data_IF_110286878075
#
_entry.id   IF_110286878075
#
_cell.length_a   1.000
_cell.length_b   1.000
_cell.length_c   1.000
_cell.angle_alpha   90.00
_cell.angle_beta   90.00
_cell.angle_gamma   90.00
#
_symmetry.space_group_name_H-M   'P 1'
#
loop_
_entity.id
_entity.type
_entity.pdbx_description
1 polymer ?
#
# COMPACT_ATOMS: atom_id res chain seq x y z
N UNK A 1 -8.12 -51.41 -28.64
CA UNK A 1 -7.07 -51.82 -29.15
C UNK A 1 -5.45 -51.24 -28.79
N UNK A 2 -4.52 -51.08 -28.30
CA UNK A 2 -3.30 -50.49 -28.28
C UNK A 2 -2.76 -49.18 -28.02
N UNK A 3 -2.62 -48.66 -26.91
CA UNK A 3 -1.64 -49.11 -25.96
C UNK A 3 -0.41 -48.19 -26.17
N UNK A 4 0.35 -47.62 -25.27
CA UNK A 4 1.80 -47.02 -24.90
C UNK A 4 2.33 -46.05 -25.78
N UNK A 5 3.67 -45.31 -25.25
CA UNK A 5 4.04 -45.47 -23.73
C UNK A 5 4.51 -44.41 -23.48
N UNK A 6 4.63 -43.21 -22.69
CA UNK A 6 5.86 -43.01 -21.70
C UNK A 6 7.09 -42.42 -22.09
N UNK A 7 7.38 -41.18 -21.72
CA UNK A 7 8.81 -40.85 -22.01
C UNK A 7 8.95 -39.74 -20.50
N UNK A 8 9.35 -40.06 -19.65
CA UNK A 8 9.97 -39.45 -18.38
C UNK A 8 10.94 -38.32 -18.71
N UNK A 9 10.96 -37.47 -18.17
CA UNK A 9 11.71 -36.10 -18.02
C UNK A 9 12.01 -35.52 -16.27
N UNK A 10 12.65 -36.25 -15.57
CA UNK A 10 12.85 -36.31 -14.40
C UNK A 10 13.99 -34.65 -14.81
N UNK A 11 13.68 -33.27 -13.59
CA UNK A 11 14.25 -32.90 -13.57
C UNK A 11 14.47 -32.16 -11.84
N UNK A 12 15.64 -32.29 -11.49
CA UNK A 12 16.12 -32.48 -10.12
C UNK A 12 15.77 -31.02 -9.43
N UNK A 13 14.68 -31.67 -8.50
CA UNK A 13 14.87 -29.95 -7.32
C UNK A 13 15.99 -30.48 -6.30
N UNK A 14 16.85 -29.92 -6.35
CA UNK A 14 18.19 -29.62 -5.08
C UNK A 14 17.42 -29.06 -3.90
N UNK A 15 16.87 -29.82 -2.77
CA UNK A 15 16.43 -29.30 -1.49
C UNK A 15 17.82 -28.70 -0.90
N UNK A 16 18.38 -27.79 -0.19
CA UNK A 16 19.28 -27.83 0.52
C UNK A 16 18.62 -27.20 1.51
N UNK A 17 18.45 -28.92 2.49
CA UNK A 17 18.30 -28.71 4.63
C UNK A 17 19.89 -28.22 4.22
N UNK A 18 19.36 -27.21 5.24
CA UNK A 18 20.03 -26.92 6.28
C UNK A 18 19.87 -27.21 7.61
N UNK A 19 20.53 -28.21 7.99
CA UNK A 19 20.80 -29.29 9.38
C UNK A 19 21.12 -27.96 10.81
N UNK A 20 20.25 -27.99 11.20
CA UNK A 20 20.61 -27.23 12.53
C UNK A 20 21.64 -28.13 13.32
N UNK A 21 22.47 -27.46 14.11
CA UNK A 21 23.50 -28.44 15.33
C UNK A 21 23.31 -27.48 16.18
N UNK A 22 22.80 -28.25 17.20
CA UNK A 22 22.35 -28.51 18.34
C UNK A 22 23.56 -28.22 19.51
N UNK A 23 24.06 -26.69 19.63
CA UNK A 23 25.42 -26.74 20.54
C UNK A 23 24.52 -26.41 22.15
N UNK A 24 24.40 -27.47 22.93
CA UNK A 24 24.10 -27.87 24.43
C UNK A 24 24.67 -27.20 24.85
N UNK A 25 24.52 -26.01 26.15
CA UNK A 25 24.52 -25.22 27.12
C UNK A 25 26.09 -25.65 28.02
N UNK A 26 27.39 -25.58 28.11
CA UNK A 26 28.27 -25.97 29.17
C UNK A 26 27.84 -25.50 30.20
N UNK A 27 26.93 -25.92 31.59
CA UNK A 27 27.21 -24.80 32.66
C UNK A 27 28.49 -24.95 33.23
N UNK A 28 28.91 -23.71 34.05
CA UNK A 28 29.83 -23.61 34.87
C UNK A 28 29.15 -22.32 35.80
N UNK A 29 28.62 -23.60 36.85
CA UNK A 29 28.72 -22.87 38.27
C UNK A 29 30.05 -22.08 38.62
N UNK A 30 30.09 -20.98 38.98
CA UNK A 30 30.56 -20.51 40.38
C UNK A 30 30.74 -18.79 40.89
N UNK A 31 29.98 -19.04 42.24
CA UNK A 31 30.08 -17.79 42.79
C UNK A 31 29.09 -16.90 42.89
N UNK A 32 27.40 -17.19 43.86
CA UNK A 32 27.17 -16.22 44.70
C UNK A 32 28.22 -15.23 45.40
N UNK A 33 27.59 -14.25 45.45
CA UNK A 33 28.09 -13.03 46.17
C UNK A 33 28.10 -11.26 45.58
N UNK A 34 26.98 -11.07 45.23
CA UNK A 34 26.76 -9.79 45.16
C UNK A 34 25.67 -9.37 45.78
N UNK A 35 26.10 -7.91 46.70
CA UNK A 35 25.17 -6.84 47.85
C UNK A 35 24.29 -6.48 47.03
N UNK A 36 23.15 -5.77 47.65
CA UNK A 36 22.21 -5.44 47.25
C UNK A 36 22.25 -4.12 47.09
N UNK A 37 23.06 -3.37 46.01
CA UNK A 37 22.93 -2.16 45.14
C UNK A 37 23.43 -1.99 44.00
N UNK A 38 23.10 -2.29 43.17
CA UNK A 38 23.42 -2.18 41.74
C UNK A 38 22.36 -1.61 40.96
N UNK A 39 21.91 -0.56 41.60
CA UNK A 39 20.93 0.22 40.66
C UNK A 39 22.05 1.37 39.89
N UNK A 40 21.97 0.59 38.00
CA UNK A 40 22.15 1.45 37.45
C UNK A 40 23.60 1.92 36.82
N UNK A 41 24.81 1.35 37.03
CA UNK A 41 26.05 1.67 36.13
C UNK A 41 26.16 0.45 34.65
N UNK A 42 25.63 1.38 33.32
CA UNK A 42 26.40 0.06 32.29
C UNK A 42 27.70 -0.27 32.55
N UNK A 43 28.00 -1.58 33.01
CA UNK A 43 29.39 -2.24 32.96
C UNK A 43 29.94 -1.87 31.40
N UNK A 44 31.28 -0.67 31.54
CA UNK A 44 32.12 -0.93 30.83
C UNK A 44 32.77 -2.09 30.62
N UNK A 45 32.47 -2.80 29.68
CA UNK A 45 33.64 -3.78 29.43
C UNK A 45 34.83 -3.76 29.77
N UNK A 46 35.65 -3.72 30.54
CA UNK A 46 37.10 -3.47 30.77
C UNK A 46 37.91 -4.62 30.05
N UNK A 47 38.19 -4.48 28.64
CA UNK A 47 38.92 -5.67 27.91
C UNK A 47 39.57 -5.34 26.80
N UNK A 48 40.42 -3.89 26.93
CA UNK A 48 41.45 -3.40 26.12
C UNK A 48 42.80 -2.88 27.14
N UNK A 49 42.89 -2.01 27.13
CA UNK A 49 44.58 -1.50 28.08
C UNK A 49 44.45 -2.15 29.67
N UNK A 50 42.95 -2.48 29.79
CA UNK A 50 42.55 -3.41 31.34
C UNK A 50 43.81 -4.60 31.03
N UNK A 51 43.08 -4.98 30.13
CA UNK A 51 43.83 -6.32 29.88
C UNK A 51 45.60 -7.01 30.00
N UNK A 52 45.82 -5.57 28.78
CA UNK A 52 47.27 -5.91 28.05
C UNK A 52 48.57 -4.72 29.42
N UNK A 53 47.36 -3.89 30.07
CA UNK A 53 48.12 -2.56 30.96
C UNK A 53 48.64 -1.72 29.97
N UNK A 54 49.02 -0.49 30.34
CA UNK A 54 49.66 0.72 30.03
C UNK A 54 51.51 0.56 29.75
N UNK A 55 51.34 1.12 28.54
CA UNK A 55 53.23 1.08 28.18
C UNK A 55 53.54 2.54 27.98
N UNK A 56 54.74 2.74 28.93
CA UNK A 56 55.22 4.30 29.11
C UNK A 56 55.65 4.30 27.44
N UNK A 57 55.90 5.84 27.11
CA UNK A 57 56.38 6.46 25.90
C UNK A 57 55.40 5.97 24.71
N UNK A 58 56.04 6.02 23.66
CA UNK A 58 55.52 5.47 22.52
C UNK A 58 55.97 3.93 22.41
N UNK A 59 55.10 3.04 22.40
CA UNK A 59 55.51 1.64 22.25
C UNK A 59 54.57 0.83 21.11
N UNK A 60 55.01 0.35 20.07
CA UNK A 60 54.46 -0.23 19.08
C UNK A 60 54.21 -1.36 19.22
N UNK A 61 54.86 -2.15 19.82
CA UNK A 61 54.09 -3.51 20.75
C UNK A 61 52.67 -3.68 21.35
N UNK A 62 52.55 -2.27 21.84
CA UNK A 62 51.53 -2.20 22.76
C UNK A 62 50.34 -2.11 22.49
N UNK A 63 50.00 -3.07 21.72
CA UNK A 63 48.88 -3.70 20.69
C UNK A 63 47.35 -4.63 21.37
N UNK A 64 46.81 -4.29 21.02
CA UNK A 64 45.60 -5.09 21.38
C UNK A 64 44.66 -5.19 19.74
N UNK A 65 43.95 -6.21 20.24
CA UNK A 65 43.12 -6.50 18.92
C UNK A 65 41.68 -5.99 19.14
N UNK A 66 41.09 -4.96 18.01
CA UNK A 66 40.06 -3.87 18.51
C UNK A 66 38.33 -5.04 18.15
N UNK A 67 38.84 -5.52 16.96
CA UNK A 67 37.67 -6.61 16.32
C UNK A 67 37.63 -7.70 15.44
N UNK A 68 36.45 -8.02 15.30
CA UNK A 68 37.20 -9.81 14.13
C UNK A 68 37.92 -8.95 13.01
N UNK A 69 37.86 -7.86 12.39
CA UNK A 69 38.44 -7.82 11.00
C UNK A 69 40.23 -7.13 10.92
N UNK A 70 40.74 -7.81 12.23
CA UNK A 70 42.12 -7.46 12.34
C UNK A 70 42.31 -6.29 12.98
N UNK A 71 41.63 -4.94 13.05
CA UNK A 71 41.92 -3.95 13.37
C UNK A 71 42.58 -3.88 15.20
N UNK A 72 43.62 -3.16 15.14
CA UNK A 72 44.58 -3.23 16.31
C UNK A 72 44.49 -1.51 17.15
N UNK A 73 44.48 -2.11 17.96
CA UNK A 73 44.42 0.05 18.95
C UNK A 73 45.47 -0.54 20.08
N UNK A 74 46.09 0.79 20.47
CA UNK A 74 47.37 1.43 21.06
C UNK A 74 46.77 1.42 22.72
N UNK A 75 47.59 1.02 23.79
CA UNK A 75 47.16 1.45 25.45
C UNK A 75 48.76 1.84 25.81
N UNK A 76 49.58 2.91 24.61
CA UNK A 76 50.56 3.57 24.95
C UNK A 76 50.77 5.13 25.32
N UNK A 77 51.49 5.48 26.10
CA UNK A 77 51.35 7.14 26.18
C UNK A 77 51.24 8.14 24.95
N UNK A 78 51.71 7.30 24.04
CA UNK A 78 51.50 8.18 22.79
C UNK A 78 50.24 8.84 22.39
N UNK A 79 49.08 7.51 22.79
CA UNK A 79 48.04 8.17 22.82
C UNK A 79 47.29 9.37 23.48
N UNK A 80 48.30 9.85 24.61
CA UNK A 80 48.52 11.19 25.19
C UNK A 80 48.96 12.07 25.00
N UNK A 81 49.23 12.38 23.86
CA UNK A 81 50.35 13.15 23.18
C UNK A 81 49.63 14.56 22.69
N UNK A 82 50.07 15.76 22.89
CA UNK A 82 49.35 17.10 22.00
C UNK A 82 49.89 17.12 20.88
N UNK A 83 49.14 17.74 19.81
CA UNK A 83 47.77 16.90 19.64
C UNK A 83 47.67 15.45 19.55
N UNK A 84 46.54 15.09 20.31
CA UNK A 84 46.52 13.71 20.59
C UNK A 84 45.68 12.79 18.92
N UNK A 85 47.44 12.08 19.01
CA UNK A 85 47.04 11.01 17.05
C UNK A 85 46.05 9.79 17.85
N UNK A 86 44.68 10.03 18.30
CA UNK A 86 43.89 9.56 19.12
C UNK A 86 42.59 8.19 18.07
N UNK A 87 43.03 7.99 16.72
CA UNK A 87 42.37 7.54 16.11
C UNK A 87 42.59 5.74 16.22
N UNK A 88 43.89 5.67 17.12
CA UNK A 88 44.30 4.17 17.17
C UNK A 88 44.33 3.63 18.34
N UNK A 89 43.80 4.85 19.51
CA UNK A 89 43.75 4.47 21.06
C UNK A 89 42.53 3.30 21.30
N UNK A 90 43.09 2.46 22.29
CA UNK A 90 41.76 1.45 22.71
C UNK A 90 40.64 2.06 23.60
N UNK A 91 39.71 1.88 23.30
CA UNK A 91 38.33 2.92 23.92
C UNK A 91 38.69 3.05 25.42
N UNK A 92 38.97 2.67 26.21
CA UNK A 92 39.59 2.25 27.60
C UNK A 92 41.13 2.45 27.97
N UNK A 93 41.33 3.45 26.90
CA UNK A 93 42.85 3.79 26.90
C UNK A 93 42.53 4.95 28.35
N UNK A 94 42.11 6.18 28.07
CA UNK A 94 41.60 7.00 29.14
C UNK A 94 41.37 6.95 30.64
N UNK A 95 40.44 5.98 30.81
CA UNK A 95 39.94 5.29 31.86
C UNK A 95 41.08 4.60 32.49
N UNK A 96 41.96 3.60 32.16
CA UNK A 96 42.68 2.59 32.39
C UNK A 96 44.02 3.03 32.75
N UNK A 97 44.66 3.82 31.78
CA UNK A 97 45.97 4.45 31.57
C UNK A 97 46.07 5.82 32.29
N UNK A 98 44.86 6.91 32.07
CA UNK A 98 44.97 8.27 32.92
C UNK A 98 44.18 8.57 34.14
N UNK A 99 43.75 7.62 34.95
CA UNK A 99 42.60 7.19 35.62
C UNK A 99 41.70 8.69 35.43
N UNK A 100 41.13 8.93 34.29
CA UNK A 100 40.21 9.76 34.20
C UNK A 100 38.68 9.34 34.25
N UNK A 101 38.15 10.39 34.75
CA UNK A 101 36.23 9.50 34.71
C UNK A 101 36.22 10.12 33.79
N UNK A 102 35.04 9.04 33.81
CA UNK A 102 34.14 9.08 32.22
C UNK A 102 33.35 10.55 31.50
N UNK A 103 33.19 11.32 32.97
CA UNK A 103 33.10 12.94 32.83
C UNK A 103 34.09 13.74 32.30
N UNK A 104 35.13 13.62 32.68
CA UNK A 104 36.69 14.40 32.27
C UNK A 104 37.31 13.93 30.86
N UNK A 105 36.57 12.45 30.50
CA UNK A 105 37.17 12.34 28.76
C UNK A 105 35.97 12.65 28.05
N UNK A 106 35.65 14.11 27.91
CA UNK A 106 34.85 14.44 26.86
C UNK A 106 35.85 15.53 26.47
N UNK A 107 36.20 14.93 24.66
CA UNK A 107 36.83 15.49 24.36
C UNK A 107 35.54 16.50 23.40
N UNK A 108 35.51 17.74 23.29
CA UNK A 108 34.48 18.58 23.02
C UNK A 108 34.63 18.57 21.24
N UNK A 109 34.81 17.38 20.69
CA UNK A 109 34.54 16.89 19.59
C UNK A 109 33.12 17.29 19.24
N UNK A 110 32.80 18.20 18.75
CA UNK A 110 31.29 18.43 18.66
C UNK A 110 31.33 17.00 17.24
N UNK A 111 30.44 15.91 17.70
CA UNK A 111 30.17 15.26 16.82
C UNK A 111 28.75 15.62 16.18
N UNK A 112 29.06 16.98 15.03
CA UNK A 112 28.07 17.52 14.44
C UNK A 112 27.38 16.27 13.92
N UNK A 113 26.24 15.77 14.14
CA UNK A 113 25.28 14.42 13.25
C UNK A 113 24.64 14.08 14.40
N UNK A 114 23.68 13.08 13.84
CA UNK A 114 22.61 12.34 14.39
C UNK A 114 22.78 11.05 14.56
N UNK A 115 22.43 10.39 15.88
CA UNK A 115 22.60 8.56 15.73
C UNK A 115 21.07 7.94 15.25
N UNK A 116 21.14 7.42 14.43
CA UNK A 116 19.84 6.51 14.70
C UNK A 116 20.36 4.56 14.61
N UNK A 117 19.30 3.98 15.46
CA UNK A 117 19.51 2.52 15.61
C UNK A 117 21.08 2.02 15.24
N UNK A 118 22.14 2.64 16.31
CA UNK A 118 23.64 2.84 16.52
C UNK A 118 24.37 3.26 15.79
N UNK A 119 24.45 3.65 14.29
CA UNK A 119 25.01 4.31 13.36
C UNK A 119 24.97 5.84 13.98
N UNK A 120 26.46 6.70 12.89
CA UNK A 120 26.13 7.99 13.50
C UNK A 120 25.86 8.19 11.94
N UNK A 121 25.53 9.90 11.24
CA UNK A 121 24.88 10.34 10.47
C UNK A 121 25.52 11.78 10.42
N UNK A 122 25.95 12.07 9.25
CA UNK A 122 26.74 13.04 9.18
C UNK A 122 25.38 14.53 9.32
N UNK A 123 25.72 15.74 9.80
CA UNK A 123 24.59 16.72 9.66
C UNK A 123 24.28 17.29 7.90
N UNK A 124 22.80 17.11 8.33
CA UNK A 124 22.56 17.59 6.62
C UNK A 124 21.75 15.92 6.08
N UNK A 125 22.00 15.12 6.76
CA UNK A 125 21.47 13.57 6.38
C UNK A 125 19.88 13.35 6.37
N UNK A 126 19.60 12.77 5.40
CA UNK A 126 18.35 12.21 5.52
C UNK A 126 17.94 11.35 5.57
N UNK A 127 16.61 10.84 6.10
CA UNK A 127 15.75 9.39 5.78
C UNK A 127 14.76 9.49 5.72
N UNK A 128 13.77 8.35 4.94
CA UNK A 128 12.07 8.47 5.51
C UNK A 128 12.08 7.79 6.27
N UNK A 129 11.47 7.63 6.85
CA UNK A 129 10.30 7.11 8.02
C UNK A 129 8.46 6.69 7.48
N UNK A 130 8.37 5.60 6.85
CA UNK A 130 7.36 5.24 6.24
C UNK A 130 7.15 6.89 5.23
N UNK A 131 5.90 7.74 5.25
CA UNK A 131 5.63 9.12 4.43
C UNK A 131 6.34 9.98 5.15
N UNK A 132 7.43 10.22 6.59
CA UNK A 132 7.67 11.15 6.55
C UNK A 132 9.10 11.47 6.60
N UNK A 133 9.55 12.48 6.23
CA UNK A 133 11.26 12.54 5.60
C UNK A 133 11.65 13.25 6.71
N UNK A 134 12.67 12.90 7.63
CA UNK A 134 13.72 13.22 8.70
C UNK A 134 14.99 14.09 8.34
N UNK A 135 15.26 14.83 8.69
CA UNK A 135 16.48 15.59 8.47
C UNK A 135 17.33 15.87 9.70
N UNK A 136 18.42 15.55 9.53
CA UNK A 136 19.52 15.62 11.05
C UNK A 136 20.12 17.35 10.85
N UNK A 137 19.57 18.38 11.78
CA UNK A 137 19.52 19.63 11.98
C UNK A 137 20.35 19.79 13.59
N UNK A 138 20.93 20.45 13.68
CA UNK A 138 21.67 20.66 15.00
C UNK A 138 21.53 18.90 16.24
N UNK A 139 22.38 18.36 15.61
CA UNK A 139 22.61 16.95 16.01
C UNK A 139 21.40 16.08 16.50
N UNK A 140 20.35 16.65 16.29
CA UNK A 140 18.70 16.21 15.84
C UNK A 140 17.80 15.66 14.82
N UNK A 141 17.34 14.60 14.81
CA UNK A 141 16.48 14.75 14.26
C UNK A 141 15.38 15.17 13.84
N UNK A 142 15.10 16.09 12.76
CA UNK A 142 13.74 16.53 12.91
C UNK A 142 12.79 15.93 11.07
N UNK A 143 12.14 15.49 11.62
CA UNK A 143 10.80 14.78 11.13
C UNK A 143 9.71 15.74 10.56
N UNK A 144 9.00 15.53 9.33
CA UNK A 144 7.80 15.84 9.23
C UNK A 144 6.96 15.15 10.14
N UNK A 145 5.88 16.00 10.45
CA UNK A 145 4.94 15.23 10.68
C UNK A 145 3.58 14.79 9.94
N UNK A 146 3.69 14.26 9.25
CA UNK A 146 2.53 13.65 8.11
C UNK A 146 1.53 12.97 8.76
N UNK A 147 0.53 12.50 8.17
CA UNK A 147 0.01 11.33 9.01
C UNK A 147 -0.10 10.62 7.72
N UNK A 148 0.14 9.18 7.97
CA UNK A 148 0.83 8.38 7.10
C UNK A 148 -0.22 7.16 6.07
N UNK A 149 -0.63 7.22 5.01
CA UNK A 149 -1.40 5.93 4.75
C UNK A 149 -1.52 4.44 5.17
N UNK A 150 -0.20 4.19 5.92
CA UNK A 150 -0.18 2.95 6.26
C UNK A 150 0.54 3.36 7.72
N UNK A 151 -0.91 2.65 8.46
CA UNK A 151 -0.38 3.01 9.84
C UNK A 151 -0.30 1.26 10.73
N UNK A 152 0.66 1.23 11.03
CA UNK A 152 1.34 -0.44 11.16
C UNK A 152 0.17 -0.03 13.03
N UNK A 153 0.48 0.80 13.74
CA UNK A 153 -0.49 0.65 15.16
C UNK A 153 -1.81 0.73 15.05
N UNK A 154 -2.88 0.85 14.25
CA UNK A 154 -4.24 0.84 13.36
C UNK A 154 -4.12 -0.37 13.13
N UNK A 155 -3.41 -0.87 12.28
CA UNK A 155 -3.01 -2.03 11.77
C UNK A 155 -3.61 -3.07 12.59
N UNK A 156 -2.48 -3.29 13.62
CA UNK A 156 -2.52 -4.20 15.06
C UNK A 156 -3.41 -4.08 16.16
N UNK A 157 -4.45 -2.77 16.28
CA UNK A 157 -5.36 -2.67 16.71
C UNK A 157 -6.58 -3.50 16.06
N UNK A 158 -7.08 -3.23 14.42
CA UNK A 158 -8.21 -3.69 13.99
C UNK A 158 -8.07 -5.14 14.15
N UNK A 159 -6.65 -5.75 13.75
CA UNK A 159 -6.03 -7.16 13.95
C UNK A 159 -6.57 -7.98 15.03
N UNK A 160 -6.21 -7.26 16.48
CA UNK A 160 -6.65 -7.62 17.93
C UNK A 160 -7.86 -7.17 18.13
N UNK A 161 -8.24 -6.52 17.21
CA UNK A 161 -9.95 -6.20 18.03
C UNK A 161 -11.15 -7.04 17.24
N UNK A 162 -12.54 -6.81 17.47
CA UNK A 162 -13.57 -7.59 17.10
C UNK A 162 -14.37 -6.48 16.13
N UNK A 163 -13.62 -6.16 15.24
CA UNK A 163 -14.35 -4.90 14.08
C UNK A 163 -15.29 -5.71 13.08
N UNK A 164 -14.87 -7.13 12.96
CA UNK A 164 -14.91 -7.73 11.98
C UNK A 164 -14.82 -8.11 10.60
N UNK A 165 -13.61 -7.22 10.48
CA UNK A 165 -12.80 -7.13 9.79
C UNK A 165 -11.47 -7.48 10.08
N UNK A 166 -10.11 -7.62 8.88
CA UNK A 166 -8.91 -7.65 8.78
C UNK A 166 -8.25 -6.51 8.27
N UNK A 167 -7.06 -5.58 8.86
CA UNK A 167 -6.49 -4.90 7.79
C UNK A 167 -5.18 -5.62 7.98
N UNK A 168 -4.07 -5.25 6.58
CA UNK A 168 -2.99 -5.17 5.99
C UNK A 168 -1.74 -3.91 6.05
N UNK A 169 -1.02 -4.83 5.89
CA UNK A 169 0.32 -3.78 4.91
C UNK A 169 0.41 -3.87 3.97
N UNK A 170 -0.24 -2.48 3.30
CA UNK A 170 0.02 -3.07 1.87
C UNK A 170 1.29 -2.28 1.48
N UNK A 171 2.31 -2.73 0.86
CA UNK A 171 3.44 -1.85 -0.03
C UNK A 171 3.57 -0.68 -0.93
N UNK A 172 2.14 -1.00 -1.45
CA UNK A 172 2.27 0.16 -2.53
C UNK A 172 1.98 1.47 -1.99
N UNK A 173 1.40 1.20 -0.94
CA UNK A 173 0.87 2.77 -0.31
C UNK A 173 1.81 2.81 1.02
N UNK A 174 2.88 2.03 1.57
CA UNK A 174 4.00 2.64 2.17
C UNK A 174 4.75 4.07 2.42
N UNK A 175 4.99 4.54 2.58
CA UNK A 175 5.47 6.03 1.77
C UNK A 175 4.98 7.16 1.38
N UNK A 176 3.30 6.51 1.74
CA UNK A 176 2.53 7.94 1.18
C UNK A 176 1.46 8.43 2.09
N UNK A 177 1.29 9.75 2.07
CA UNK A 177 0.72 10.20 3.13
C UNK A 177 -0.73 10.08 2.64
N UNK A 178 -1.78 10.41 3.96
CA UNK A 178 -2.95 10.38 4.05
C UNK A 178 -3.36 10.67 2.70
N UNK A 179 -2.93 12.12 2.49
CA UNK A 179 -3.70 13.26 1.47
C UNK A 179 -3.11 12.92 0.30
N UNK A 180 -2.32 12.08 0.06
CA UNK A 180 -1.81 11.49 -1.31
C UNK A 180 -2.71 10.09 -1.73
N UNK A 181 -3.17 9.57 -0.65
CA UNK A 181 -3.64 8.40 -0.31
C UNK A 181 -5.23 8.76 -1.05
N UNK A 182 -5.77 9.96 -0.61
CA UNK A 182 -6.99 10.54 -0.86
C UNK A 182 -7.07 10.96 -2.03
N UNK A 183 -6.11 11.64 -2.98
CA UNK A 183 -5.67 12.27 -4.18
C UNK A 183 -5.53 11.56 -4.85
N UNK A 184 -4.85 10.76 -5.15
CA UNK A 184 -4.48 9.68 -5.94
C UNK A 184 -5.36 8.14 -6.41
N UNK A 185 -5.76 7.54 -5.17
CA UNK A 185 -6.77 6.08 -5.11
C UNK A 185 -8.01 6.37 -4.70
N UNK A 186 -8.70 7.27 -4.73
CA UNK A 186 -9.89 7.76 -4.76
C UNK A 186 -10.54 8.89 -6.02
N UNK A 187 -11.37 8.88 -5.99
CA UNK A 187 -11.93 9.90 -7.52
C UNK A 187 -13.30 9.95 -7.66
N UNK A 188 -14.23 9.10 -6.88
CA UNK A 188 -15.30 10.00 -7.20
C UNK A 188 -16.16 11.08 -6.57
N UNK A 189 -16.55 11.66 -7.56
CA UNK A 189 -17.40 12.57 -7.46
C UNK A 189 -18.69 12.76 -6.32
N UNK A 190 -19.04 13.30 -5.09
CA UNK A 190 -20.60 13.37 -4.63
C UNK A 190 -21.35 13.32 -5.71
N UNK A 191 -22.84 12.21 -5.63
CA UNK A 191 -23.59 12.19 -6.26
C UNK A 191 -24.39 13.44 -7.00
N UNK A 192 -24.65 13.54 -8.17
CA UNK A 192 -25.26 14.76 -8.50
C UNK A 192 -27.02 14.32 -8.66
N UNK A 193 -27.40 16.05 -7.83
CA UNK A 193 -28.93 15.89 -7.21
C UNK A 193 -29.68 14.78 -8.73
N UNK A 194 -29.42 15.30 -10.26
CA UNK A 194 -29.89 14.33 -11.37
C UNK A 194 -29.98 12.71 -10.80
N UNK A 195 -28.53 12.03 -9.96
CA UNK A 195 -28.40 10.62 -9.59
C UNK A 195 -29.59 10.62 -8.24
N UNK A 196 -29.45 11.96 -7.29
CA UNK A 196 -30.41 11.38 -6.03
C UNK A 196 -31.51 11.67 -6.11
N UNK A 197 -32.00 12.36 -7.67
CA UNK A 197 -33.76 12.61 -8.13
C UNK A 197 -33.87 11.20 -8.35
N UNK A 198 -33.37 10.52 -9.64
CA UNK A 198 -33.58 9.74 -9.90
C UNK A 198 -34.59 8.68 -9.30
N UNK A 199 -35.82 8.34 -9.23
CA UNK A 199 -36.76 6.92 -9.42
C UNK A 199 -36.11 5.78 -8.93
N UNK A 200 -36.30 5.37 -7.59
CA UNK A 200 -35.29 3.90 -7.69
C UNK A 200 -36.19 2.77 -7.94
N UNK A 201 -35.41 1.68 -8.58
CA UNK A 201 -36.20 0.66 -9.43
C UNK A 201 -36.38 0.07 -7.93
N UNK A 202 -37.56 -0.42 -7.65
CA UNK A 202 -38.32 -1.12 -6.59
C UNK A 202 -38.76 -2.54 -6.97
N UNK A 203 -38.39 -3.59 -6.47
CA UNK A 203 -39.03 -4.79 -6.73
C UNK A 203 -40.29 -5.36 -6.25
N UNK A 204 -41.01 -6.19 -6.36
CA UNK A 204 -41.74 -6.95 -5.49
C UNK A 204 -41.68 -7.36 -3.75
N UNK A 205 -42.38 -6.86 -3.08
CA UNK A 205 -42.17 -7.35 -1.62
C UNK A 205 -41.44 -8.58 -0.84
N UNK A 206 -40.19 -8.91 -2.08
CA UNK A 206 -39.60 -10.35 -0.92
C UNK A 206 -38.82 -9.36 0.42
N UNK A 207 -39.02 -10.85 1.28
CA UNK A 207 -38.22 -10.36 1.96
C UNK A 207 -36.76 -10.53 2.64
N UNK A 208 -36.26 -10.14 2.93
CA UNK A 208 -34.51 -10.54 3.14
C UNK A 208 -34.21 -11.51 3.59
N UNK A 209 -35.36 -12.68 4.67
CA UNK A 209 -35.49 -13.73 4.44
C UNK A 209 -35.79 -14.67 3.17
N UNK A 210 -36.27 -13.84 2.25
CA UNK A 210 -36.44 -15.08 0.96
C UNK A 210 -34.92 -15.23 0.19
N UNK A 211 -34.06 -14.38 0.64
CA UNK A 211 -32.27 -14.53 0.20
C UNK A 211 -31.83 -15.41 0.24
N UNK A 212 -30.41 -16.63 -0.03
CA UNK A 212 -29.90 -17.51 0.78
C UNK A 212 -29.19 -16.51 1.61
N UNK A 213 -28.64 -17.02 2.57
CA UNK A 213 -27.90 -16.44 3.73
C UNK A 213 -26.20 -16.15 2.84
N UNK A 214 -26.32 -16.63 1.82
CA UNK A 214 -24.49 -16.95 1.32
C UNK A 214 -25.00 -16.49 -0.31
N UNK A 215 -24.35 -15.77 -0.75
CA UNK A 215 -24.40 -15.33 -2.33
C UNK A 215 -23.03 -14.77 -3.20
N UNK A 216 -21.96 -15.02 -4.14
CA UNK A 216 -20.72 -15.24 -4.68
C UNK A 216 -21.06 -15.06 -6.37
N UNK A 217 -21.25 -13.82 -6.93
CA UNK A 217 -21.46 -13.66 -7.93
C UNK A 217 -20.34 -14.63 -8.54
N UNK A 218 -18.95 -14.58 -8.61
CA UNK A 218 -18.29 -15.33 -9.17
C UNK A 218 -18.25 -17.09 -9.60
N UNK A 219 -18.94 -17.39 -7.93
CA UNK A 219 -19.45 -18.59 -8.33
C UNK A 219 -20.94 -18.85 -9.06
N UNK A 220 -22.23 -18.07 -9.09
CA UNK A 220 -22.75 -18.20 -9.79
C UNK A 220 -22.35 -17.66 -11.55
N UNK A 221 -21.95 -16.93 -12.07
CA UNK A 221 -21.33 -16.87 -13.19
C UNK A 221 -19.57 -16.79 -13.18
N UNK A 222 -18.99 -18.18 -13.27
CA UNK A 222 -17.43 -18.53 -12.78
C UNK A 222 -17.33 -17.92 -14.70
N UNK A 223 -16.02 -17.21 -14.36
CA UNK A 223 -15.59 -16.63 -16.26
C UNK A 223 -16.09 -15.20 -16.89
N UNK A 224 -16.95 -14.96 -16.03
CA UNK A 224 -17.92 -13.92 -16.18
C UNK A 224 -17.54 -12.55 -15.27
N UNK A 225 -17.73 -13.03 -14.15
CA UNK A 225 -17.44 -11.64 -13.28
C UNK A 225 -15.97 -11.50 -13.69
N UNK A 226 -14.94 -10.40 -13.78
CA UNK A 226 -14.07 -10.21 -13.92
C UNK A 226 -12.83 -9.42 -12.72
N UNK A 227 -11.66 -9.76 -12.77
CA UNK A 227 -10.64 -9.25 -11.83
C UNK A 227 -10.20 -8.03 -11.66
N UNK A 228 -10.10 -7.04 -10.80
CA UNK A 228 -10.07 -6.08 -10.48
C UNK A 228 -9.11 -5.10 -11.30
N UNK A 229 -8.80 -4.30 -12.07
CA UNK A 229 -8.12 -3.26 -12.33
C UNK A 229 -7.48 -2.40 -11.65
N UNK A 230 -6.02 -2.26 -11.06
CA UNK A 230 -5.46 -1.29 -10.14
C UNK A 230 -5.42 0.09 -10.90
N UNK A 231 -5.72 1.00 -10.34
CA UNK A 231 -6.16 2.17 -10.59
C UNK A 231 -4.92 3.01 -10.18
N UNK A 232 -3.91 2.30 -9.91
CA UNK A 232 -2.50 2.95 -9.52
C UNK A 232 -3.38 4.70 -8.98
N UNK A 233 -1.92 5.18 -8.91
CA UNK A 233 -1.82 6.67 -8.68
C UNK A 233 -2.60 7.66 -9.77
N UNK A 234 -3.89 7.23 -9.99
CA UNK A 234 -4.95 7.49 -10.76
C UNK A 234 -5.98 8.31 -10.14
N UNK A 235 -6.85 9.07 -9.55
CA UNK A 235 -8.09 9.15 -8.95
C UNK A 235 -8.89 8.82 -10.05
N UNK A 236 -9.38 7.40 -10.32
CA UNK A 236 -10.71 7.53 -11.14
C UNK A 236 -11.34 6.41 -11.01
N UNK A 237 -11.07 6.01 -9.69
CA UNK A 237 -12.71 5.25 -9.11
C UNK A 237 -13.65 5.04 -9.68
N UNK A 238 -13.91 6.65 -10.15
CA UNK A 238 -15.24 6.19 -11.09
C UNK A 238 -15.33 5.58 -12.48
N UNK A 239 -14.44 5.43 -13.08
CA UNK A 239 -14.12 4.89 -13.61
C UNK A 239 -14.38 3.30 -14.35
N UNK A 240 -12.89 3.12 -13.18
CA UNK A 240 -12.67 2.03 -13.06
C UNK A 240 -14.42 0.55 -12.66
N UNK A 241 -14.84 1.59 -11.34
CA UNK A 241 -15.96 0.78 -10.90
C UNK A 241 -16.82 0.84 -12.11
N UNK A 242 -17.42 1.79 -12.94
CA UNK A 242 -18.63 2.11 -13.86
C UNK A 242 -18.15 1.12 -15.38
N UNK A 243 -16.55 1.10 -15.52
CA UNK A 243 -16.38 -0.02 -16.59
C UNK A 243 -16.36 -1.43 -16.17
N UNK A 244 -15.54 -2.03 -14.63
CA UNK A 244 -15.87 -3.33 -14.30
C UNK A 244 -17.47 -3.56 -14.21
N UNK A 245 -18.33 -2.66 -13.59
CA UNK A 245 -19.56 -3.49 -13.59
C UNK A 245 -20.59 -3.23 -14.73
N UNK A 246 -20.33 -2.70 -16.27
CA UNK A 246 -20.68 -2.76 -16.90
C UNK A 246 -20.21 -4.07 -18.00
N UNK A 247 -18.56 -4.72 -17.49
CA UNK A 247 -17.99 -5.93 -18.35
C UNK A 247 -18.93 -6.88 -17.60
N UNK A 248 -18.88 -6.61 -16.59
CA UNK A 248 -19.62 -7.92 -15.98
C UNK A 248 -21.22 -8.85 -16.26
N UNK A 249 -21.81 -6.89 -16.10
CA UNK A 249 -23.40 -7.27 -16.66
C UNK A 249 -23.34 -7.30 -17.85
N UNK A 250 -22.58 -7.07 -19.24
CA UNK A 250 -22.85 -7.66 -20.33
C UNK A 250 -22.38 -8.95 -20.75
N UNK A 251 -21.19 -9.64 -19.58
CA UNK A 251 -21.02 -11.08 -19.59
C UNK A 251 -22.07 -11.75 -19.20
N UNK A 252 -23.07 -11.33 -18.30
CA UNK A 252 -23.99 -11.99 -17.95
C UNK A 252 -25.71 -11.97 -18.16
N UNK A 253 -25.67 -11.08 -19.20
CA UNK A 253 -26.83 -10.84 -19.91
C UNK A 253 -26.48 -11.64 -21.58
N UNK A 254 -25.31 -11.59 -21.81
CA UNK A 254 -24.63 -12.14 -23.09
C UNK A 254 -24.94 -13.10 -22.99
N UNK A 255 -24.79 -14.06 -21.69
CA UNK A 255 -24.58 -15.58 -21.32
C UNK A 255 -23.57 -16.17 -22.05
N UNK A 256 -22.21 -14.89 -21.39
CA UNK A 256 -20.83 -15.50 -22.00
C UNK A 256 -20.67 -15.22 -23.11
N UNK A 257 -21.33 -14.28 -24.07
CA UNK A 257 -20.61 -14.47 -25.47
C UNK A 257 -19.70 -13.45 -25.56
N UNK A 258 -20.14 -12.21 -24.59
CA UNK A 258 -18.77 -10.93 -24.52
C UNK A 258 -18.36 -11.02 -23.09
N UNK A 259 -17.23 -11.55 -22.50
CA UNK A 259 -16.26 -11.75 -21.47
C UNK A 259 -15.56 -10.55 -22.16
N UNK A 260 -15.48 -9.85 -22.79
CA UNK A 260 -14.00 -8.58 -22.24
C UNK A 260 -14.26 -8.08 -21.80
N UNK A 261 -12.94 -7.63 -20.68
CA UNK A 261 -13.02 -5.99 -20.08
C UNK A 261 -13.10 -5.12 -20.23
N UNK A 262 -13.53 -4.18 -20.27
CA UNK A 262 -14.34 -2.74 -20.69
C UNK A 262 -12.93 -2.24 -20.60
N UNK A 263 -12.74 -0.94 -21.16
CA UNK A 263 -11.55 0.05 -20.55
C UNK A 263 -11.79 1.28 -19.74
N UNK A 264 -11.33 1.72 -18.99
CA UNK A 264 -11.75 2.35 -17.64
C UNK A 264 -10.58 3.39 -18.27
N UNK A 265 -9.64 3.39 -19.16
CA UNK A 265 -9.01 4.49 -19.99
C UNK A 265 -9.79 5.25 -21.15
N UNK A 266 -10.67 4.49 -21.59
CA UNK A 266 -11.68 5.32 -22.36
C UNK A 266 -12.18 6.11 -21.91
N UNK A 267 -12.90 5.64 -20.99
CA UNK A 267 -14.04 7.00 -19.86
C UNK A 267 -12.82 8.12 -19.64
N UNK A 268 -11.68 7.87 -19.29
CA UNK A 268 -10.76 8.47 -18.41
C UNK A 268 -10.37 9.68 -19.41
N UNK A 269 -10.27 9.12 -20.51
CA UNK A 269 -9.60 10.11 -21.82
C UNK A 269 -10.67 10.93 -22.40
N UNK A 270 -12.20 10.21 -22.65
CA UNK A 270 -13.01 10.45 -23.51
C UNK A 270 -14.36 11.50 -23.17
N UNK A 271 -14.68 11.29 -21.54
CA UNK A 271 -15.61 11.92 -21.14
C UNK A 271 -15.49 12.76 -20.46
N UNK A 272 -15.49 14.42 -21.00
CA UNK A 272 -14.43 15.48 -20.81
C UNK A 272 -15.60 16.57 -19.96
N UNK A 273 -17.09 16.03 -20.20
CA UNK A 273 -17.64 17.02 -19.35
C UNK A 273 -18.20 16.64 -18.13
N UNK A 274 -17.70 17.86 -17.67
CA UNK A 274 -17.60 17.90 -16.03
C UNK A 274 -16.86 17.01 -15.41
N UNK A 275 -15.99 16.19 -16.09
CA UNK A 275 -14.87 15.34 -15.59
C UNK A 275 -13.26 15.61 -15.77
N UNK A 276 -12.76 15.01 -14.88
CA UNK A 276 -10.99 15.83 -14.66
C UNK A 276 -10.26 14.44 -15.08
N UNK A 277 -10.63 13.10 -15.53
CA UNK A 277 -9.64 12.48 -15.67
C UNK A 277 -9.16 11.57 -14.27
N UNK A 278 -7.54 11.44 -14.15
CA UNK A 278 -7.29 11.18 -13.05
C UNK A 278 -7.13 11.71 -11.76
N UNK A 279 -8.04 12.94 -12.07
CA UNK A 279 -8.55 14.21 -10.71
C UNK A 279 -9.53 14.12 -10.06
N UNK A 280 -10.38 12.73 -10.65
CA UNK A 280 -11.95 12.92 -10.32
C UNK A 280 -12.58 12.66 -11.32
N UNK A 281 -14.07 12.09 -10.86
CA UNK A 281 -15.30 11.96 -12.33
C UNK A 281 -16.41 11.95 -11.11
N UNK A 282 -17.66 12.18 -12.67
CA UNK A 282 -18.92 11.78 -11.55
C UNK A 282 -19.47 10.29 -12.76
N UNK A 283 -19.95 9.13 -11.59
CA UNK A 283 -20.64 7.93 -12.05
C UNK A 283 -21.96 8.03 -12.92
N UNK A 284 -22.72 8.81 -12.87
CA UNK A 284 -23.81 9.61 -13.89
C UNK A 284 -22.93 9.87 -15.29
N UNK A 285 -22.00 10.54 -15.42
CA UNK A 285 -21.43 10.98 -16.94
C UNK A 285 -20.89 9.81 -17.20
N UNK A 286 -20.18 8.88 -16.79
CA UNK A 286 -19.75 8.06 -17.37
C UNK A 286 -20.66 6.83 -17.61
N UNK A 287 -21.78 6.63 -16.75
CA UNK A 287 -22.97 5.29 -17.02
C UNK A 287 -23.53 6.33 -19.27
N UNK A 288 -23.85 8.23 -18.73
CA UNK A 288 -24.46 8.16 -19.65
C UNK A 288 -23.03 8.62 -21.17
N UNK A 289 -22.18 8.30 -20.27
CA UNK A 289 -21.06 8.26 -22.01
C UNK A 289 -21.32 6.69 -22.36
N UNK A 290 -21.65 5.67 -21.87
CA UNK A 290 -21.28 4.33 -22.28
C UNK A 290 -22.23 4.12 -22.70
N UNK A 291 -24.02 4.54 -22.38
CA UNK A 291 -25.07 4.53 -22.94
C UNK A 291 -25.34 5.23 -24.10
N UNK A 292 -24.37 6.58 -24.56
CA UNK A 292 -24.47 7.06 -25.57
C UNK A 292 -23.39 6.59 -26.74
N UNK A 293 -22.17 6.06 -26.13
CA UNK A 293 -21.08 6.12 -27.34
C UNK A 293 -20.39 4.43 -26.88
N UNK A 294 -20.77 4.07 -25.69
CA UNK A 294 -20.11 2.79 -25.57
C UNK A 294 -18.77 2.71 -24.98
N UNK A 295 -17.99 1.32 -24.59
CA UNK A 295 -16.70 1.31 -24.54
C UNK A 295 -16.23 0.59 -25.48
N UNK A 296 -14.71 0.52 -25.45
CA UNK A 296 -13.81 -0.77 -26.45
C UNK A 296 -13.65 -1.36 -25.33
N UNK A 297 -12.85 -3.04 -25.29
CA UNK A 297 -12.51 -3.68 -24.60
C UNK A 297 -10.82 -2.96 -24.08
N UNK A 298 -10.32 -3.04 -22.31
CA UNK A 298 -9.03 -3.25 -22.12
C UNK A 298 -8.18 -2.94 -22.57
N UNK A 299 -8.16 -4.28 -23.68
CA UNK A 299 -7.16 -4.86 -24.59
C UNK A 299 -6.81 -3.68 -25.80
N UNK A 300 -7.97 -3.48 -26.14
CA UNK A 300 -7.86 -2.50 -27.32
C UNK A 300 -7.27 -0.64 -26.58
N UNK A 301 -8.21 -0.60 -25.22
CA UNK A 301 -7.59 1.07 -24.99
C UNK A 301 -7.21 0.68 -23.64
N UNK A 302 -5.67 -0.16 -23.25
CA UNK A 302 -5.21 -0.16 -22.09
C UNK A 302 -5.14 1.15 -21.52
N UNK A 303 -4.61 0.87 -19.77
CA UNK A 303 -4.25 2.09 -19.26
C UNK A 303 -2.75 2.75 -19.43
N UNK A 304 -3.11 3.99 -19.83
CA UNK A 304 -1.62 4.73 -20.20
C UNK A 304 -1.19 5.54 -18.79
N UNK A 305 -0.04 5.07 -18.76
CA UNK A 305 0.51 5.50 -17.21
C UNK A 305 1.44 6.36 -17.53
N UNK A 306 1.54 7.30 -18.43
CA UNK A 306 2.42 8.20 -18.75
C UNK A 306 1.72 9.67 -18.65
N UNK A 307 1.77 9.88 -17.72
CA UNK A 307 1.57 11.50 -17.09
C UNK A 307 2.02 12.79 -18.21
N UNK A 308 2.61 12.22 -19.11
CA UNK A 308 3.17 13.65 -19.68
C UNK A 308 2.21 13.77 -20.90
N UNK A 309 1.52 12.30 -21.41
CA UNK A 309 -0.02 13.08 -22.49
C UNK A 309 -0.85 13.33 -22.07
N UNK A 310 -1.13 14.43 -22.75
CA UNK A 310 -2.80 14.70 -22.48
C UNK A 310 -3.67 13.50 -22.59
N UNK A 311 -4.78 13.55 -21.75
CA UNK A 311 -5.93 12.49 -21.84
C UNK A 311 -6.61 12.41 -23.45
N UNK A 312 -5.97 12.64 -24.64
CA UNK A 312 -6.37 12.58 -25.59
C UNK A 312 -7.19 11.53 -26.17
N UNK A 313 -8.87 12.04 -25.97
CA UNK A 313 -9.65 10.55 -26.08
C UNK A 313 -9.22 10.16 -27.44
N UNK A 314 -8.22 8.35 -27.49
CA UNK A 314 -7.77 7.99 -28.70
C UNK A 314 -9.01 7.16 -29.88
N UNK A 315 -10.40 6.58 -28.97
CA UNK A 315 -11.46 6.24 -29.64
C UNK A 315 -12.63 6.19 -29.17
N UNK A 316 -13.66 6.76 -29.96
CA UNK A 316 -15.15 7.51 -29.73
C UNK A 316 -15.41 5.87 -30.44
N UNK A 317 -16.49 6.25 -30.68
CA UNK A 317 -17.77 5.64 -31.68
C UNK A 317 -18.91 6.78 -32.49
N UNK A 318 -18.94 6.37 -33.45
CA UNK A 318 -20.28 7.28 -34.29
C UNK A 318 -21.28 5.33 -34.62
N UNK A 319 -22.20 6.31 -35.38
CA UNK A 319 -23.15 5.71 -36.34
C UNK A 319 -22.94 4.94 -37.24
N UNK A 320 -23.03 3.37 -37.87
CA UNK A 320 -22.79 3.35 -39.19
C UNK A 320 -23.81 3.33 -39.71
N UNK A 321 -23.84 3.67 -41.26
CA UNK A 321 -25.31 3.38 -41.81
C UNK A 321 -26.62 2.53 -41.78
N UNK A 322 -26.00 1.44 -40.84
CA UNK A 322 -27.30 0.24 -40.46
C UNK A 322 -27.59 0.73 -39.11
N UNK A 323 -27.14 2.05 -38.68
CA UNK A 323 -27.13 2.77 -36.82
C UNK A 323 -26.57 1.46 -36.05
N UNK A 324 -25.87 0.79 -36.38
CA UNK A 324 -24.73 0.47 -35.21
C UNK A 324 -23.21 0.90 -35.12
N UNK A 325 -22.91 1.07 -33.23
CA UNK A 325 -21.91 1.67 -33.29
C UNK A 325 -20.72 0.72 -33.48
N UNK A 326 -19.95 1.67 -34.66
CA UNK A 326 -18.72 1.84 -34.66
C UNK A 326 -17.22 2.33 -34.29
N UNK A 327 -16.63 2.01 -33.87
CA UNK A 327 -14.82 2.90 -33.76
C UNK A 327 -14.60 3.69 -34.38
N UNK A 328 -14.40 4.60 -34.06
CA UNK A 328 -13.49 5.92 -34.78
C UNK A 328 -12.72 6.20 -35.25
N UNK A 329 -11.59 5.06 -34.96
CA UNK A 329 -10.16 4.86 -35.41
C UNK A 329 -10.08 3.58 -34.85
N UNK A 330 -9.16 2.86 -35.45
CA UNK A 330 -8.42 1.46 -34.36
C UNK A 330 -8.12 1.59 -33.12
N UNK A 331 -7.67 0.62 -32.28
CA UNK A 331 -7.03 0.10 -31.33
C UNK A 331 -5.83 0.95 -30.99
N UNK A 332 -5.90 1.96 -29.73
CA UNK A 332 -4.14 2.28 -29.70
C UNK A 332 -3.00 1.32 -29.16
N UNK A 333 -3.66 0.01 -28.72
CA UNK A 333 -2.96 -0.90 -28.79
C UNK A 333 -2.75 -1.56 -30.05
N UNK A 334 -1.64 -1.36 -30.66
CA UNK A 334 -1.33 -2.10 -31.93
C UNK A 334 -1.58 -3.70 -32.23
N UNK A 335 -1.67 -4.08 -31.18
CA UNK A 335 -1.42 -6.04 -31.29
C UNK A 335 -2.87 -6.17 -31.33
N UNK A 336 -3.92 -5.40 -30.23
CA UNK A 336 -5.67 -5.72 -30.48
C UNK A 336 -5.98 -4.97 -32.33
N UNK A 337 -6.17 -5.86 -32.46
CA UNK A 337 -7.38 -6.03 -33.65
C UNK A 337 -8.85 -5.08 -34.01
N UNK A 338 -9.46 -6.39 -32.55
CA UNK A 338 -10.61 -5.80 -32.40
C UNK A 338 -11.19 -4.56 -31.62
N UNK A 339 -11.64 -3.68 -32.19
CA UNK A 339 -12.19 -2.03 -31.58
C UNK A 339 -13.57 -2.17 -31.58
N UNK A 340 -14.20 -3.12 -31.33
CA UNK A 340 -15.30 -3.74 -30.83
C UNK A 340 -16.48 -2.73 -29.93
N UNK A 341 -17.59 -2.04 -30.08
CA UNK A 341 -17.84 -0.83 -29.59
C UNK A 341 -19.14 -2.09 -28.09
N UNK A 342 -18.74 -1.74 -26.96
CA UNK A 342 -19.64 -2.58 -25.89
C UNK A 342 -20.21 -1.16 -25.46
N UNK A 343 -22.02 -1.31 -25.29
CA UNK A 343 -23.00 -0.48 -24.92
C UNK A 343 -24.15 -1.05 -24.42
N UNK A 344 -24.04 0.06 -23.00
CA UNK A 344 -25.29 -0.28 -22.29
C UNK A 344 -27.01 0.30 -22.49
N UNK A 345 -27.79 -0.02 -21.80
CA UNK A 345 -28.81 0.53 -21.50
C UNK A 345 -28.98 1.89 -20.62
N UNK A 346 -29.96 2.61 -20.50
CA UNK A 346 -30.11 3.20 -19.20
C UNK A 346 -29.55 3.22 -18.12
N UNK A 347 -28.96 3.94 -17.20
CA UNK A 347 -28.34 3.65 -16.22
C UNK A 347 -29.72 4.05 -15.27
N UNK A 348 -29.74 3.30 -14.12
CA UNK A 348 -31.33 3.06 -13.47
C UNK A 348 -30.70 3.02 -11.94
N UNK A 349 -31.29 3.76 -10.89
CA UNK A 349 -30.96 3.28 -9.25
C UNK A 349 -31.67 2.50 -8.57
N UNK A 350 -31.02 2.05 -8.22
CA UNK A 350 -31.61 0.72 -7.44
C UNK A 350 -32.42 1.23 -6.00
N UNK A 351 -33.39 1.29 -5.17
CA UNK A 351 -33.64 1.01 -4.05
C UNK A 351 -32.45 1.10 -2.98
N UNK A 352 -32.60 1.87 -1.66
CA UNK A 352 -31.72 1.35 -0.78
C UNK A 352 -32.17 -0.07 -0.08
N UNK A 353 -33.12 -0.25 0.20
CA UNK A 353 -33.94 -1.07 0.83
C UNK A 353 -32.61 -2.80 0.37
N UNK A 354 -32.49 -3.41 1.61
CA UNK A 354 -31.27 -4.44 0.96
C UNK A 354 -31.86 -5.55 0.38
N UNK A 355 -32.66 -5.88 0.60
CA UNK A 355 -33.37 -6.55 -0.32
C UNK A 355 -33.99 -7.12 -1.89
N UNK A 356 -33.97 -5.15 -2.29
CA UNK A 356 -34.32 -4.86 -3.34
C UNK A 356 -32.48 -5.06 -4.40
N UNK A 357 -31.90 -4.45 -3.47
CA UNK A 357 -30.31 -4.81 -3.62
C UNK A 357 -29.95 -6.12 -3.89
N UNK A 358 -29.95 -7.34 -2.88
CA UNK A 358 -29.92 -8.35 -3.17
C UNK A 358 -30.75 -9.05 -3.98
N UNK A 359 -32.04 -8.84 -4.49
CA UNK A 359 -32.32 -9.19 -6.06
C UNK A 359 -31.68 -8.77 -7.15
N UNK A 360 -31.29 -7.60 -7.04
CA UNK A 360 -30.51 -7.23 -8.41
C UNK A 360 -29.08 -7.44 -8.64
N UNK A 361 -28.56 -7.57 -7.27
CA UNK A 361 -27.30 -8.72 -7.20
C UNK A 361 -27.22 -9.74 -8.20
N UNK A 362 -28.37 -10.65 -7.75
CA UNK A 362 -29.12 -12.05 -7.83
C UNK A 362 -29.34 -12.39 -9.37
N UNK A 363 -29.93 -11.51 -10.20
CA UNK A 363 -30.92 -11.83 -11.01
C UNK A 363 -29.74 -10.75 -12.26
N UNK A 364 -28.74 -9.65 -11.89
CA UNK A 364 -28.13 -8.56 -12.78
C UNK A 364 -26.93 -8.83 -12.95
N UNK A 365 -26.39 -8.77 -11.88
CA UNK A 365 -24.90 -9.01 -11.39
C UNK A 365 -24.47 -7.53 -10.61
N UNK A 366 -23.26 -7.49 -11.03
CA UNK A 366 -22.96 -7.09 -9.69
C UNK A 366 -23.77 -5.14 -9.91
N UNK A 367 -23.38 -4.74 -8.94
CA UNK A 367 -23.90 -2.87 -9.05
C UNK A 367 -22.69 -2.07 -8.46
N UNK A 368 -23.24 -0.77 -8.60
CA UNK A 368 -21.95 0.39 -8.23
C UNK A 368 -22.94 0.77 -7.53
N UNK A 369 -21.85 1.28 -6.15
CA UNK A 369 -21.86 2.08 -4.73
C UNK A 369 -20.74 3.34 -4.84
N UNK A 370 -21.52 4.38 -4.04
CA UNK A 370 -20.66 5.52 -3.82
C UNK A 370 -20.98 5.05 -2.38
N UNK A 371 -19.63 4.96 -1.76
CA UNK A 371 -19.21 5.28 -0.42
C UNK A 371 -17.91 6.12 0.23
N UNK A 372 -18.56 6.89 1.43
CA UNK A 372 -17.25 7.47 2.23
C UNK A 372 -15.87 6.75 2.73
N UNK A 373 -14.84 6.86 1.79
CA UNK A 373 -14.32 6.32 2.40
C UNK A 373 -13.14 7.24 3.70
N UNK A 374 -12.74 6.63 4.68
CA UNK A 374 -12.04 6.84 6.03
C UNK A 374 -10.85 6.12 5.65
N UNK A 375 -9.78 6.65 6.91
CA UNK A 375 -8.24 6.74 6.56
C UNK A 375 -8.41 4.94 6.78
N UNK A 376 -8.74 4.55 7.62
CA UNK A 376 -8.67 2.94 8.00
C UNK A 376 -8.90 2.29 6.67
N UNK A 377 -9.61 2.65 5.78
CA UNK A 377 -10.22 1.80 4.19
C UNK A 377 -8.85 1.16 3.49
N UNK A 378 -8.10 1.90 3.63
CA UNK A 378 -7.04 1.47 3.08
C UNK A 378 -6.11 0.62 3.76
N UNK A 379 -6.43 0.29 4.84
CA UNK A 379 -5.78 -1.21 5.85
C UNK A 379 -6.81 -2.26 4.98
N UNK A 380 -7.91 -2.23 4.48
CA UNK A 380 -8.65 -3.24 4.25
C UNK A 380 -8.39 -4.59 3.59
N UNK A 381 -8.22 -5.38 4.10
CA UNK A 381 -7.55 -6.89 3.82
C UNK A 381 -9.00 -7.58 3.47
N UNK A 382 -9.65 -7.95 4.68
CA UNK A 382 -10.82 -9.18 4.17
C UNK A 382 -11.99 -8.78 5.67
N UNK A 383 -13.09 -9.52 5.25
CA UNK A 383 -14.20 -9.32 6.49
C UNK A 383 -14.88 -8.21 5.64
N UNK A 384 -16.00 -7.86 6.57
CA UNK A 384 -16.98 -6.70 6.71
C UNK A 384 -16.56 -5.49 7.19
N UNK A 385 -16.64 -4.50 6.40
CA UNK A 385 -15.44 -3.55 6.24
C UNK A 385 -16.60 -2.53 7.45
N UNK A 386 -15.96 -2.14 8.18
CA UNK A 386 -16.64 -0.92 8.88
C UNK A 386 -15.74 -0.18 9.45
N UNK A 387 -16.02 1.11 9.71
CA UNK A 387 -15.16 2.25 10.34
C UNK A 387 -15.16 2.00 11.84
N UNK A 388 -13.56 1.89 12.21
CA UNK A 388 -13.00 1.95 13.48
C UNK A 388 -13.41 3.14 14.23
N UNK A 389 -14.42 3.70 15.29
CA UNK A 389 -14.85 4.66 15.25
C UNK A 389 -13.34 5.06 16.80
N UNK A 390 -12.30 5.90 16.33
CA UNK A 390 -12.08 7.09 16.75
C UNK A 390 -12.34 8.01 15.75
N UNK A 391 -11.98 9.66 16.35
CA UNK A 391 -13.29 10.57 15.56
C UNK A 391 -12.48 10.85 14.19
N UNK A 392 -13.26 10.78 13.45
CA UNK A 392 -12.58 10.43 12.31
C UNK A 392 -12.15 12.06 11.58
N UNK A 393 -10.22 11.87 11.23
CA UNK A 393 -9.58 12.74 10.50
C UNK A 393 -10.60 12.98 9.62
N UNK A 394 -11.49 14.24 9.44
CA UNK A 394 -11.84 14.79 8.00
C UNK A 394 -10.78 15.68 7.91
N UNK A 395 -9.75 15.11 6.99
CA UNK A 395 -9.14 16.12 6.21
C UNK A 395 -9.79 17.45 5.37
N UNK A 396 -9.96 18.43 6.26
CA UNK A 396 -10.44 19.42 5.11
C UNK A 396 -9.57 19.68 4.10
N UNK A 397 -9.39 19.51 3.19
CA UNK A 397 -8.54 19.55 1.90
C UNK A 397 -9.02 20.72 1.87
N UNK A 398 -7.93 21.70 1.90
CA UNK A 398 -8.51 23.63 1.80
C UNK A 398 -7.69 23.39 -0.28
N UNK A 399 -8.94 24.12 -0.60
CA UNK A 399 -8.70 24.41 -2.06
C UNK A 399 -9.72 23.87 -3.10
N UNK A 400 -10.88 24.60 -3.56
CA UNK A 400 -11.68 24.81 -4.91
C UNK A 400 -12.41 23.73 -5.48
N UNK A 401 -12.35 22.28 -4.35
CA UNK A 401 -13.03 21.23 -4.84
C UNK A 401 -14.36 21.65 -3.91
N UNK A 402 -15.29 21.52 -4.63
CA UNK A 402 -16.88 21.21 -3.93
C UNK A 402 -17.33 19.90 -3.24
N UNK A 403 -16.15 19.27 -2.13
CA UNK A 403 -16.83 17.86 -2.05
C UNK A 403 -16.05 17.84 -1.14
N UNK A 404 -16.66 17.66 0.25
CA UNK A 404 -16.04 17.69 1.82
C UNK A 404 -16.29 15.81 1.71
N UNK A 405 -16.47 14.83 0.83
CA UNK A 405 -16.54 13.74 0.87
C UNK A 405 -16.15 12.80 -0.69
N UNK A 406 -14.79 12.65 -0.83
CA UNK A 406 -14.19 11.76 -1.44
C UNK A 406 -14.84 10.33 -1.69
N UNK A 407 -15.77 9.86 -2.63
CA UNK A 407 -16.42 8.64 -2.24
C UNK A 407 -15.66 7.81 -3.92
N UNK A 408 -15.16 6.43 -2.69
CA UNK A 408 -14.91 5.58 -4.00
C UNK A 408 -16.56 4.78 -4.66
N UNK A 409 -16.21 4.86 -5.70
CA UNK A 409 -17.38 3.96 -6.40
C UNK A 409 -16.94 2.69 -7.22
N UNK A 410 -16.82 1.71 -6.55
CA UNK A 410 -16.45 0.30 -7.01
C UNK A 410 -17.16 -0.95 -5.99
N UNK A 411 -17.23 -2.02 -7.01
CA UNK A 411 -17.20 -3.12 -6.60
C UNK A 411 -16.26 -4.66 -6.63
N UNK A 412 -16.27 -4.70 -5.80
CA UNK A 412 -15.23 -6.22 -5.39
C UNK A 412 -15.98 -7.66 -4.81
N UNK A 413 -16.90 -8.37 -5.74
CA UNK A 413 -16.91 -9.51 -4.82
C UNK A 413 -16.83 -9.73 -3.90
N UNK A 414 -15.67 -9.93 -3.33
CA UNK A 414 -15.00 -10.62 -1.86
C UNK A 414 -15.18 -9.43 -0.87
N UNK A 415 -16.00 -8.33 -1.60
CA UNK A 415 -16.12 -6.91 -0.39
C UNK A 415 -17.26 -6.76 -0.64
N UNK A 416 -17.97 -7.04 -0.75
CA UNK A 416 -19.76 -7.05 -1.53
C UNK A 416 -20.21 -6.78 0.36
N UNK A 417 -20.04 -8.07 0.97
CA UNK A 417 -20.33 -8.20 2.47
C UNK A 417 -20.04 -6.62 3.26
N UNK A 418 -19.34 -5.61 2.77
CA UNK A 418 -18.87 -4.30 3.44
C UNK A 418 -20.19 -3.36 3.39
N UNK A 419 -20.95 -3.44 2.26
CA UNK A 419 -21.89 -2.38 2.12
C UNK A 419 -23.39 -3.00 2.46
N UNK A 420 -23.44 -3.73 2.63
CA UNK A 420 -25.06 -4.31 3.09
C UNK A 420 -25.32 -4.15 4.93
N UNK A 421 -24.40 -3.88 5.74
CA UNK A 421 -24.80 -3.77 7.39
C UNK A 421 -24.37 -2.47 7.51
N UNK A 422 -25.46 -1.68 7.65
CA UNK A 422 -25.01 -0.11 8.45
C UNK A 422 -24.79 -0.71 10.13
#
# INVERSE_FOLDING_TARGET
>A
MWARAWSLALCCFAIMICTEELFAPRNNTLHKDCPPDCSGRKRVRRSYCWLRGCCPGRDDNCILQYNARNATCYCDEFCASDPPDSIDCCPDFWLVCHKHTPEDIRPQVQQWGCFKDGRHYEEEATFKDNCNSCKCVNSHWRCTDETCLIQLKLIEQINSGTYGWKADNYSQFWGMTLKEGFNYRLGTFHPSAALLDMRPVTGNTAAVADFPGFFVASYEWPDWIHDPLDQRNCAASWAFSTASVAADRIAIHSQGRFTDNLSPQNLISCVIKNQHGCKGGSISNAWSYIKKHGLVSHACYPLFWNQLHPMICAVTSVFDAEGKRRATKPCPNQFETSNRIYQCGSPYRISSKEADIMREIRENGPVQAIMRVYDDFFLYKSGIYRHTSGEPQLLQIPGDFPGENTVISGFYEDKMNVILKN
#
